data_IF_586071990814
#
_entry.id   IF_586071990814
#
_cell.length_a   1.000
_cell.length_b   1.000
_cell.length_c   1.000
_cell.angle_alpha   90.00
_cell.angle_beta   90.00
_cell.angle_gamma   90.00
#
_symmetry.space_group_name_H-M   'P 1'
#
loop_
_entity.id
_entity.type
_entity.pdbx_description
1 polymer ?
#
# COMPACT_ATOMS: atom_id res chain seq x y z
N UNK A 1 -22.22 8.91 -10.00
CA UNK A 1 -21.62 8.92 -8.47
C UNK A 1 -23.01 9.39 -7.43
N UNK A 2 -24.07 8.33 -7.01
CA UNK A 2 -24.42 9.30 -5.56
C UNK A 2 -23.86 7.80 -4.41
N UNK A 3 -22.74 8.49 -3.82
CA UNK A 3 -22.44 7.70 -2.80
C UNK A 3 -23.33 8.03 -1.48
N UNK A 4 -24.36 7.31 -1.21
CA UNK A 4 -25.70 6.86 -0.39
C UNK A 4 -24.60 6.55 0.41
N UNK A 5 -23.95 7.35 1.38
CA UNK A 5 -23.30 7.09 2.29
C UNK A 5 -24.16 7.96 4.04
N UNK A 6 -24.02 6.98 4.82
CA UNK A 6 -23.90 7.38 5.95
C UNK A 6 -22.51 7.32 6.76
N UNK A 7 -21.63 8.60 5.76
CA UNK A 7 -19.96 8.63 5.49
C UNK A 7 -19.82 8.86 7.28
N UNK A 8 -18.81 8.13 7.94
CA UNK A 8 -18.23 8.12 9.18
C UNK A 8 -16.83 8.94 8.14
N UNK A 9 -16.58 10.13 8.88
CA UNK A 9 -15.34 10.79 8.10
C UNK A 9 -13.45 9.95 8.34
N UNK A 10 -13.29 10.08 7.36
CA UNK A 10 -12.02 9.22 7.02
C UNK A 10 -10.64 9.47 8.28
N UNK A 11 -10.20 8.72 8.53
CA UNK A 11 -9.33 9.02 9.57
C UNK A 11 -8.10 9.77 9.28
N UNK A 12 -8.04 11.26 9.96
CA UNK A 12 -7.04 12.00 9.31
C UNK A 12 -6.33 13.42 10.52
N UNK A 13 -5.48 13.10 11.07
CA UNK A 13 -4.92 14.53 12.12
C UNK A 13 -4.82 15.66 10.84
N UNK A 14 -5.61 16.72 10.53
CA UNK A 14 -5.38 18.01 10.68
C UNK A 14 -4.50 18.95 10.87
N UNK A 15 -3.39 19.36 10.65
CA UNK A 15 -1.99 19.42 10.78
C UNK A 15 -1.59 20.56 12.25
N UNK A 16 -2.90 21.04 12.64
CA UNK A 16 -3.13 21.63 13.50
C UNK A 16 -3.62 20.79 14.86
N UNK A 17 -4.00 19.28 14.67
CA UNK A 17 -4.37 18.40 16.04
C UNK A 17 -2.96 18.70 16.73
N UNK A 18 -3.37 18.60 18.52
CA UNK A 18 -2.54 18.44 19.49
C UNK A 18 -2.95 17.12 20.32
N UNK A 19 -1.57 16.36 20.76
CA UNK A 19 -1.57 15.29 21.20
C UNK A 19 -2.04 15.63 23.05
N UNK A 20 -2.36 14.36 23.79
CA UNK A 20 -2.48 14.17 25.27
C UNK A 20 -1.21 14.46 26.08
N UNK A 21 -0.26 14.12 25.03
CA UNK A 21 1.28 14.52 26.00
C UNK A 21 1.42 15.62 25.09
N UNK A 22 1.67 16.43 26.62
CA UNK A 22 1.77 18.60 26.30
C UNK A 22 3.28 18.47 26.07
N UNK A 23 4.36 17.37 26.69
CA UNK A 23 5.72 17.63 26.41
C UNK A 23 6.23 16.85 25.07
N UNK A 24 5.01 16.57 24.36
CA UNK A 24 5.51 15.84 23.08
C UNK A 24 5.35 16.76 21.94
N UNK A 25 6.99 16.38 21.37
CA UNK A 25 7.40 17.54 20.34
C UNK A 25 6.33 18.14 19.19
N UNK A 26 5.51 17.12 18.75
CA UNK A 26 4.42 17.63 17.61
C UNK A 26 3.68 18.74 18.15
N UNK A 27 3.50 18.91 19.50
CA UNK A 27 2.81 19.91 20.08
C UNK A 27 2.89 21.76 20.12
N UNK A 28 4.99 21.51 19.81
CA UNK A 28 5.70 22.37 19.72
C UNK A 28 5.58 23.24 18.15
N UNK A 29 5.04 22.24 17.55
CA UNK A 29 5.08 22.78 16.21
C UNK A 29 3.98 23.45 15.83
N UNK A 30 3.67 24.87 14.75
CA UNK A 30 2.84 25.49 14.73
C UNK A 30 1.42 24.26 13.67
N UNK A 31 1.81 23.75 13.13
CA UNK A 31 1.41 22.71 12.25
C UNK A 31 2.29 21.62 11.98
N UNK A 32 1.80 20.26 11.76
CA UNK A 32 2.29 19.63 11.40
C UNK A 32 2.30 19.49 10.07
N UNK A 33 3.05 19.21 9.54
CA UNK A 33 2.98 18.98 7.78
C UNK A 33 4.52 18.19 7.19
N UNK A 34 3.53 17.30 6.51
CA UNK A 34 5.06 16.22 5.92
C UNK A 34 5.08 16.51 4.63
N UNK A 35 7.08 16.35 4.34
CA UNK A 35 7.22 16.36 2.90
C UNK A 35 7.44 15.26 2.27
N UNK A 36 7.42 15.34 1.34
CA UNK A 36 7.76 13.73 0.43
C UNK A 36 8.45 14.33 -0.90
N UNK A 37 9.04 13.87 -1.23
CA UNK A 37 10.10 13.98 -2.22
C UNK A 37 9.99 12.55 -3.42
N UNK A 38 9.29 12.64 -4.28
CA UNK A 38 9.24 11.39 -5.47
C UNK A 38 10.31 11.52 -6.77
N UNK A 39 11.09 11.31 -6.34
CA UNK A 39 12.04 10.64 -8.11
C UNK A 39 11.47 10.79 -8.61
N UNK A 40 11.48 11.65 -10.01
CA UNK A 40 10.78 11.62 -11.44
C UNK A 40 11.23 10.37 -12.35
N UNK A 41 12.88 10.24 -12.11
CA UNK A 41 13.53 9.11 -12.26
C UNK A 41 14.92 9.16 -11.70
N UNK A 42 15.56 8.04 -11.88
CA UNK A 42 16.77 7.95 -10.70
C UNK A 42 17.96 8.80 -11.38
N UNK A 43 18.04 9.34 -12.87
CA UNK A 43 18.95 10.06 -13.49
C UNK A 43 19.09 11.67 -13.98
N UNK A 44 18.02 12.04 -14.09
CA UNK A 44 17.48 13.54 -14.25
C UNK A 44 17.96 14.38 -13.17
N UNK A 45 18.09 13.44 -11.87
CA UNK A 45 17.72 14.27 -10.59
C UNK A 45 16.34 15.15 -9.93
N UNK A 46 15.74 15.32 -11.14
CA UNK A 46 14.48 16.08 -11.03
C UNK A 46 13.41 14.89 -10.21
N UNK A 47 12.42 15.69 -9.20
CA UNK A 47 11.67 15.24 -8.44
C UNK A 47 10.49 16.12 -7.81
N UNK A 48 9.58 15.30 -7.89
CA UNK A 48 8.30 16.12 -7.86
C UNK A 48 8.28 16.11 -6.16
N UNK A 49 7.41 17.01 -5.31
CA UNK A 49 7.15 17.27 -3.91
C UNK A 49 5.95 17.19 -3.61
N UNK A 50 5.93 16.12 -2.38
CA UNK A 50 4.22 16.27 -1.87
C UNK A 50 4.42 16.97 -0.71
N UNK A 51 3.58 17.91 -0.51
CA UNK A 51 3.23 18.42 0.57
C UNK A 51 2.24 17.65 1.09
N UNK A 52 2.12 17.53 2.75
CA UNK A 52 0.14 17.86 3.15
C UNK A 52 -0.06 17.86 4.55
N UNK A 53 -0.99 18.41 4.98
CA UNK A 53 -1.46 18.62 6.36
C UNK A 53 -2.12 17.43 6.94
N UNK A 54 -2.06 16.30 6.07
CA UNK A 54 -3.11 15.44 6.57
C UNK A 54 -2.37 14.44 7.04
N UNK A 55 -2.45 13.00 7.88
CA UNK A 55 -2.16 11.73 8.31
C UNK A 55 -3.05 10.88 8.61
N UNK A 56 -2.98 9.72 8.28
CA UNK A 56 -3.54 8.99 8.55
C UNK A 56 -4.00 8.14 10.34
N UNK A 57 -4.54 8.13 10.72
CA UNK A 57 -4.27 7.48 12.44
C UNK A 57 -4.97 6.56 12.63
N UNK A 58 -3.61 5.45 13.09
CA UNK A 58 -3.85 3.98 13.63
C UNK A 58 -4.19 3.81 14.41
N UNK A 59 -4.86 2.97 15.10
CA UNK A 59 -5.47 2.35 16.53
C UNK A 59 -4.36 1.02 16.81
N UNK A 60 -3.98 1.04 18.11
CA UNK A 60 -3.52 0.28 18.86
C UNK A 60 -3.86 -1.30 18.93
N UNK A 61 -2.94 -2.20 18.30
CA UNK A 61 -3.23 -3.79 18.61
C UNK A 61 -2.58 -4.24 19.17
N UNK A 62 -2.94 -5.02 20.42
CA UNK A 62 -1.96 -5.97 21.45
C UNK A 62 -2.04 -7.01 20.91
N UNK A 63 -0.78 -7.74 21.02
CA UNK A 63 -0.58 -9.15 20.70
C UNK A 63 -0.29 -9.89 22.06
N UNK A 64 -1.12 -10.87 22.34
CA UNK A 64 -0.74 -11.76 23.28
C UNK A 64 0.36 -12.71 23.29
N UNK A 65 1.29 -13.42 24.17
CA UNK A 65 1.98 -14.24 23.77
C UNK A 65 1.55 -15.47 23.03
N UNK A 66 0.21 -15.72 23.43
CA UNK A 66 -0.50 -16.75 22.71
C UNK A 66 -0.72 -16.79 21.22
N UNK A 67 -0.60 -15.06 20.46
CA UNK A 67 -1.05 -14.44 19.54
C UNK A 67 -2.59 -13.97 19.56
N UNK A 68 -2.87 -13.84 20.28
CA UNK A 68 -4.65 -13.20 20.61
C UNK A 68 -4.22 -12.11 19.88
N UNK A 69 -5.24 -11.10 19.75
CA UNK A 69 -5.46 -9.66 19.11
C UNK A 69 -6.21 -9.15 20.03
N UNK A 70 -6.28 -7.63 20.65
CA UNK A 70 -6.97 -6.90 21.49
C UNK A 70 -6.82 -5.54 21.13
N UNK A 71 -7.75 -4.88 20.47
CA UNK A 71 -7.98 -3.59 20.13
C UNK A 71 -7.75 -2.94 21.54
N UNK A 72 -6.59 -2.36 21.65
CA UNK A 72 -7.01 -0.85 22.71
C UNK A 72 -7.05 0.22 23.06
N UNK A 73 -6.97 1.11 21.37
CA UNK A 73 -7.68 2.14 21.15
C UNK A 73 -8.92 2.13 20.36
N UNK A 74 -9.29 3.60 20.34
CA UNK A 74 -10.85 3.51 18.97
C UNK A 74 -10.25 3.37 17.86
N UNK A 75 -11.12 2.79 17.31
CA UNK A 75 -10.81 2.40 16.06
C UNK A 75 -11.56 3.83 15.03
N UNK A 76 -10.77 4.83 14.09
CA UNK A 76 -11.12 5.87 13.44
C UNK A 76 -12.92 5.06 12.56
N UNK A 77 -13.57 6.50 12.62
CA UNK A 77 -14.77 6.21 12.11
C UNK A 77 -15.60 5.59 12.86
N UNK A 78 -15.21 4.26 13.86
CA UNK A 78 -15.88 3.28 14.49
C UNK A 78 -16.40 4.33 15.87
N UNK A 79 -15.23 5.02 16.70
CA UNK A 79 -15.66 5.12 17.37
C UNK A 79 -15.08 4.34 18.81
N UNK A 80 -15.38 4.73 20.35
CA UNK A 80 -15.15 3.59 21.74
C UNK A 80 -15.76 2.54 21.36
N UNK A 81 -14.96 1.48 21.59
CA UNK A 81 -15.29 -0.31 21.90
C UNK A 81 -16.69 -0.14 22.40
N UNK A 82 -17.09 0.75 23.48
CA UNK A 82 -18.54 0.46 24.59
C UNK A 82 -19.78 0.60 23.60
N UNK A 83 -19.62 1.09 22.29
CA UNK A 83 -20.74 1.35 21.17
C UNK A 83 -20.63 0.29 20.38
N UNK A 84 -19.66 -0.60 20.21
CA UNK A 84 -19.70 -1.63 19.19
C UNK A 84 -19.52 -2.90 19.74
N UNK A 85 -19.12 -3.04 20.81
CA UNK A 85 -17.79 -4.16 21.30
C UNK A 85 -18.34 -5.25 20.43
N UNK A 86 -19.35 -5.98 19.67
CA UNK A 86 -19.66 -7.43 19.28
C UNK A 86 -18.38 -6.89 17.87
N UNK A 87 -18.35 -6.14 17.20
CA UNK A 87 -17.60 -5.41 15.87
C UNK A 87 -16.42 -5.72 15.92
N UNK A 88 -15.79 -4.70 17.37
CA UNK A 88 -14.35 -5.14 17.88
C UNK A 88 -14.03 -6.23 18.22
N UNK A 89 -14.90 -7.65 18.53
CA UNK A 89 -14.34 -8.58 19.09
C UNK A 89 -14.29 -9.39 17.27
N UNK A 90 -15.37 -8.97 16.56
CA UNK A 90 -14.81 -9.35 14.90
C UNK A 90 -13.51 -9.20 14.04
N UNK A 91 -13.35 -7.45 14.36
CA UNK A 91 -12.17 -7.16 13.66
C UNK A 91 -10.96 -7.84 14.76
N UNK A 92 -10.88 -7.79 15.79
CA UNK A 92 -9.98 -8.17 16.66
C UNK A 92 -9.76 -10.14 15.72
N UNK A 93 -10.83 -10.89 15.65
CA UNK A 93 -10.72 -12.25 15.63
C UNK A 93 -10.35 -12.21 13.81
N UNK A 94 -10.62 -11.45 13.45
CA UNK A 94 -10.65 -11.38 11.72
C UNK A 94 -8.75 -11.28 11.48
N UNK A 95 -8.49 -9.78 12.40
CA UNK A 95 -6.80 -9.60 12.63
C UNK A 95 -6.12 -10.82 12.81
N UNK A 96 -6.47 -11.33 13.85
CA UNK A 96 -5.74 -12.69 14.79
C UNK A 96 -5.55 -13.90 13.71
N UNK A 97 -6.64 -14.17 13.02
CA UNK A 97 -6.91 -15.21 11.89
C UNK A 97 -6.04 -14.90 10.67
N UNK A 98 -5.80 -13.51 10.24
CA UNK A 98 -4.85 -12.98 9.56
C UNK A 98 -3.07 -12.41 9.32
N UNK A 99 -2.82 -13.18 11.18
CA UNK A 99 -1.84 -12.83 11.38
C UNK A 99 -0.80 -13.29 10.63
N UNK A 100 -0.51 -14.65 10.61
CA UNK A 100 0.44 -15.57 9.75
C UNK A 100 0.75 -14.64 8.20
N UNK A 101 -0.17 -14.47 8.15
CA UNK A 101 -0.25 -14.08 6.38
C UNK A 101 0.34 -12.27 6.09
N UNK A 102 -0.07 -11.37 7.35
CA UNK A 102 0.48 -10.21 7.75
C UNK A 102 2.13 -10.01 7.84
N UNK A 103 2.42 -11.25 9.13
CA UNK A 103 4.01 -11.50 9.36
C UNK A 103 4.70 -11.86 7.74
N UNK A 104 4.23 -12.82 6.87
CA UNK A 104 5.02 -12.96 5.85
C UNK A 104 4.80 -12.03 4.95
N UNK A 105 3.59 -10.88 4.58
CA UNK A 105 3.87 -9.89 3.99
C UNK A 105 4.89 -8.95 4.98
N UNK A 106 4.91 -8.49 5.56
CA UNK A 106 6.06 -7.91 6.77
C UNK A 106 7.30 -7.91 6.49
N UNK A 107 7.98 -9.38 6.01
CA UNK A 107 8.84 -9.52 6.15
C UNK A 107 9.54 -10.32 5.08
N UNK A 108 8.31 -9.84 4.14
CA UNK A 108 8.75 -10.72 2.71
C UNK A 108 10.22 -9.66 2.07
N UNK A 109 11.18 -9.84 1.95
CA UNK A 109 11.92 -9.55 1.44
C UNK A 109 12.28 -9.71 -0.21
N UNK A 110 11.91 -9.14 -1.17
CA UNK A 110 12.50 -9.25 -2.90
C UNK A 110 13.92 -9.34 -2.74
N UNK A 111 14.48 -10.28 -3.37
CA UNK A 111 15.39 -10.50 -3.97
C UNK A 111 15.81 -10.86 -5.03
N UNK A 112 16.45 -9.47 -5.97
CA UNK A 112 16.73 -10.15 -7.39
C UNK A 112 17.09 -11.19 -7.64
N UNK A 113 16.71 -12.06 -8.72
CA UNK A 113 17.04 -13.23 -8.87
C UNK A 113 17.09 -13.13 -10.36
N UNK A 114 18.82 -13.30 -11.01
CA UNK A 114 19.38 -13.59 -11.99
C UNK A 114 18.89 -14.19 -13.03
N UNK A 115 18.29 -13.95 -14.06
CA UNK A 115 18.46 -14.54 -14.97
C UNK A 115 18.92 -15.81 -15.43
N UNK A 116 18.48 -17.09 -15.81
CA UNK A 116 19.53 -18.31 -16.48
C UNK A 116 19.78 -17.33 -17.45
N UNK A 117 19.67 -16.95 -18.45
CA UNK A 117 19.87 -16.23 -19.95
C UNK A 117 20.99 -15.35 -19.45
N UNK A 118 20.79 -14.50 -18.72
CA UNK A 118 21.85 -13.56 -18.11
C UNK A 118 23.05 -13.98 -17.92
N UNK A 119 23.04 -15.00 -16.81
CA UNK A 119 23.75 -15.73 -16.44
C UNK A 119 24.54 -16.53 -17.33
N UNK A 120 24.11 -16.97 -18.38
CA UNK A 120 24.76 -17.34 -19.53
C UNK A 120 25.58 -16.67 -20.42
N UNK A 121 25.20 -15.27 -20.18
CA UNK A 121 25.63 -14.07 -21.19
C UNK A 121 26.88 -13.84 -20.35
N UNK A 122 26.92 -13.72 -19.53
CA UNK A 122 27.73 -13.48 -18.42
C UNK A 122 29.07 -14.12 -18.51
N UNK A 123 28.90 -15.46 -18.45
CA UNK A 123 29.30 -16.96 -18.89
C UNK A 123 30.32 -16.70 -20.17
N UNK A 124 29.69 -15.90 -20.70
CA UNK A 124 30.25 -15.51 -22.50
C UNK A 124 31.23 -14.52 -22.42
N UNK A 125 31.22 -13.57 -21.35
CA UNK A 125 32.53 -12.58 -21.46
C UNK A 125 33.83 -12.40 -21.45
N UNK A 126 34.20 -13.51 -21.31
CA UNK A 126 35.83 -14.31 -21.63
C UNK A 126 35.95 -14.34 -22.80
N UNK A 127 35.15 -15.16 -23.83
CA UNK A 127 35.68 -14.83 -25.41
C UNK A 127 35.00 -13.92 -26.01
N UNK A 128 33.47 -13.04 -25.43
CA UNK A 128 33.53 -12.00 -26.33
C UNK A 128 34.73 -10.79 -25.75
N UNK A 129 35.17 -10.69 -24.96
CA UNK A 129 36.92 -9.97 -24.33
C UNK A 129 37.47 -10.45 -25.51
N UNK A 130 37.87 -11.59 -25.42
CA UNK A 130 39.31 -12.34 -26.29
C UNK A 130 38.70 -12.03 -28.25
N UNK A 131 37.44 -11.33 -28.04
CA UNK A 131 37.45 -11.78 -29.49
C UNK A 131 37.56 -13.23 -30.65
N UNK A 132 37.14 -14.08 -29.49
CA UNK A 132 37.21 -15.73 -30.31
C UNK A 132 36.11 -15.78 -30.41
N UNK A 133 35.71 -15.93 -31.80
CA UNK A 133 34.45 -15.85 -32.45
C UNK A 133 33.82 -17.52 -32.59
N UNK A 134 35.13 -18.32 -32.41
CA UNK A 134 35.44 -19.78 -32.88
C UNK A 134 34.52 -20.28 -31.54
N UNK A 135 35.18 -19.80 -30.42
CA UNK A 135 34.86 -20.62 -28.96
C UNK A 135 33.67 -19.72 -28.52
N UNK A 136 33.36 -18.80 -28.84
CA UNK A 136 32.21 -17.96 -28.58
C UNK A 136 30.85 -18.91 -29.42
N UNK A 137 31.16 -19.41 -30.28
CA UNK A 137 29.62 -20.02 -31.29
C UNK A 137 29.72 -21.48 -30.37
N UNK A 138 30.66 -21.84 -30.40
CA UNK A 138 30.99 -23.53 -29.60
C UNK A 138 29.89 -22.86 -28.70
N UNK A 139 30.11 -22.29 -27.46
CA UNK A 139 29.38 -21.63 -26.23
C UNK A 139 27.75 -21.41 -26.31
N UNK A 140 27.42 -20.82 -27.25
CA UNK A 140 26.13 -20.70 -28.01
C UNK A 140 25.29 -21.74 -28.15
N UNK A 141 26.02 -23.00 -28.65
CA UNK A 141 25.91 -23.66 -29.18
C UNK A 141 25.35 -25.38 -28.00
N UNK A 142 26.69 -24.82 -27.12
CA UNK A 142 26.73 -25.54 -26.22
C UNK A 142 24.99 -25.47 -25.22
N UNK A 143 25.06 -23.85 -24.84
CA UNK A 143 24.04 -23.15 -24.24
C UNK A 143 22.74 -23.35 -25.01
N UNK A 144 22.55 -23.40 -26.14
CA UNK A 144 21.36 -23.78 -26.90
C UNK A 144 20.66 -25.30 -26.22
N UNK A 145 21.33 -25.72 -26.25
CA UNK A 145 20.80 -27.63 -25.86
C UNK A 145 21.33 -27.68 -24.15
N UNK A 146 21.29 -26.41 -23.38
CA UNK A 146 20.96 -26.46 -22.22
C UNK A 146 19.67 -25.85 -21.69
N UNK A 147 19.48 -24.60 -22.86
CA UNK A 147 18.34 -23.97 -22.98
C UNK A 147 16.72 -24.81 -23.47
N UNK A 148 17.47 -25.27 -24.30
CA UNK A 148 16.24 -26.94 -24.75
C UNK A 148 15.73 -27.68 -23.48
N UNK A 149 16.09 -28.22 -22.48
CA UNK A 149 16.14 -29.34 -21.28
C UNK A 149 15.67 -28.03 -20.06
N UNK A 150 16.34 -26.72 -20.10
CA UNK A 150 15.58 -25.71 -19.05
C UNK A 150 14.22 -25.74 -19.28
N UNK A 151 13.73 -25.29 -20.26
CA UNK A 151 12.35 -25.05 -21.10
C UNK A 151 11.45 -26.49 -21.05
N UNK A 152 12.21 -27.48 -21.39
CA UNK A 152 11.31 -28.52 -20.94
C UNK A 152 10.76 -28.52 -18.96
N UNK A 153 11.74 -27.90 -18.33
CA UNK A 153 12.27 -28.42 -17.16
C UNK A 153 10.85 -27.32 -16.58
N UNK A 154 10.64 -26.11 -17.42
CA UNK A 154 10.10 -25.08 -16.96
C UNK A 154 8.84 -25.17 -17.54
N UNK A 155 8.12 -25.75 -18.75
CA UNK A 155 7.18 -26.43 -18.82
C UNK A 155 5.86 -27.38 -17.97
N UNK A 156 6.87 -28.33 -17.28
CA UNK A 156 6.56 -29.43 -16.24
C UNK A 156 6.73 -28.07 -15.06
N UNK A 157 7.39 -27.31 -14.57
CA UNK A 157 7.39 -26.71 -13.36
C UNK A 157 5.90 -25.85 -13.59
N UNK A 158 5.57 -25.38 -14.64
CA UNK A 158 4.56 -24.40 -14.65
C UNK A 158 3.35 -25.28 -14.79
N UNK A 159 3.28 -26.50 -15.10
CA UNK A 159 1.86 -27.75 -15.24
C UNK A 159 1.79 -27.98 -13.50
N UNK A 160 2.79 -27.99 -13.09
CA UNK A 160 2.82 -28.67 -11.58
C UNK A 160 2.31 -27.25 -10.85
N UNK A 161 3.18 -26.16 -10.98
CA UNK A 161 2.34 -24.87 -10.01
C UNK A 161 0.68 -24.66 -10.85
N UNK A 162 0.52 -24.80 -11.92
CA UNK A 162 -1.00 -24.24 -12.09
C UNK A 162 -1.90 -25.91 -11.44
N UNK A 163 -1.38 -26.76 -11.18
CA UNK A 163 -2.27 -27.74 -10.44
C UNK A 163 -2.26 -27.02 -8.61
N UNK A 164 -0.70 -26.65 -8.67
CA UNK A 164 -1.02 -26.53 -6.85
C UNK A 164 -1.66 -25.13 -6.68
N UNK A 165 -1.83 -24.09 -7.75
CA UNK A 165 -2.79 -23.08 -7.75
C UNK A 165 -4.54 -23.82 -7.79
N UNK A 166 -4.63 -24.57 -8.72
CA UNK A 166 -5.86 -25.05 -8.77
C UNK A 166 -6.52 -25.70 -7.24
N UNK A 167 -5.25 -26.34 -6.82
CA UNK A 167 -5.61 -26.97 -4.87
C UNK A 167 -5.61 -25.70 -4.26
N UNK A 168 -4.84 -24.18 -4.18
CA UNK A 168 -4.78 -23.33 -3.48
C UNK A 168 -6.37 -22.56 -3.99
N UNK A 169 -6.81 -22.63 -5.36
CA UNK A 169 -8.56 -22.07 -5.28
C UNK A 169 -9.36 -22.80 -4.57
N UNK A 170 -9.29 -24.10 -3.92
CA UNK A 170 -10.35 -24.75 -2.83
C UNK A 170 -9.71 -23.70 -1.36
N UNK A 171 -8.99 -23.12 -1.41
CA UNK A 171 -8.31 -21.93 -0.23
C UNK A 171 -7.77 -22.89 0.65
N UNK A 172 -6.74 -22.43 0.83
CA UNK A 172 -5.90 -23.24 2.22
C UNK A 172 -6.45 -22.38 3.73
N UNK A 173 -6.48 -22.89 4.96
CA UNK A 173 -7.43 -23.14 5.71
C UNK A 173 -6.51 -21.60 6.01
N UNK A 174 -6.81 -20.57 6.87
CA UNK A 174 -6.46 -19.27 7.54
C UNK A 174 -5.96 -19.88 8.43
N UNK A 175 -4.93 -20.52 9.05
CA UNK A 175 -3.86 -21.40 9.57
C UNK A 175 -4.13 -20.82 11.17
N UNK A 176 -3.79 -21.94 11.94
CA UNK A 176 -4.76 -21.99 13.18
C UNK A 176 -3.80 -21.14 14.21
N UNK A 177 -3.89 -20.84 15.29
CA UNK A 177 -3.35 -19.86 16.07
C UNK A 177 -1.86 -20.35 16.38
N UNK A 178 -1.36 -19.86 15.88
CA UNK A 178 0.31 -20.36 16.55
C UNK A 178 1.27 -18.91 16.97
N UNK A 179 2.36 -19.29 17.36
CA UNK A 179 3.06 -18.53 17.97
C UNK A 179 3.63 -17.39 17.03
N UNK A 180 2.66 -16.22 17.07
CA UNK A 180 3.55 -14.81 16.49
C UNK A 180 4.74 -14.37 16.41
N UNK A 181 5.28 -13.70 15.47
CA UNK A 181 6.60 -13.08 15.24
C UNK A 181 6.32 -11.37 16.58
N UNK A 182 5.40 -11.33 16.40
CA UNK A 182 4.45 -9.60 16.88
C UNK A 182 3.73 -10.19 18.48
N UNK A 183 4.11 -11.92 19.06
CA UNK A 183 4.05 -12.16 20.35
C UNK A 183 4.40 -10.97 21.44
N UNK A 184 3.46 -10.28 22.05
CA UNK A 184 3.84 -9.82 23.28
C UNK A 184 4.23 -8.33 22.85
N UNK A 185 3.87 -7.87 21.67
CA UNK A 185 3.77 -6.60 20.80
C UNK A 185 2.56 -5.87 20.57
N UNK A 186 2.51 -4.20 20.22
CA UNK A 186 1.41 -3.21 20.42
C UNK A 186 2.10 -3.06 18.39
N UNK A 187 0.72 -3.46 17.88
CA UNK A 187 0.82 -2.44 16.00
C UNK A 187 -0.14 -1.85 16.10
N UNK A 188 0.25 -1.07 15.33
CA UNK A 188 0.05 0.19 15.17
C UNK A 188 -1.06 0.06 13.46
N UNK A 189 -2.07 -0.10 13.44
CA UNK A 189 -3.07 -0.48 12.11
C UNK A 189 -4.44 0.64 12.04
N UNK A 190 -4.29 0.54 11.27
CA UNK A 190 -5.53 1.87 10.34
C UNK A 190 -6.89 0.42 9.59
N UNK A 191 -7.54 1.10 10.23
CA UNK A 191 -8.98 -0.15 9.74
C UNK A 191 -9.69 0.77 8.88
N UNK A 192 -10.14 0.38 7.96
CA UNK A 192 -10.95 0.78 6.60
C UNK A 192 -12.22 -0.03 6.12
N UNK A 193 -13.26 0.26 6.06
CA UNK A 193 -14.48 -0.67 5.31
C UNK A 193 -15.02 0.16 3.89
N UNK A 194 -15.05 -0.55 3.02
CA UNK A 194 -15.55 0.24 2.01
C UNK A 194 -16.59 -0.99 1.12
N UNK A 195 -17.75 -0.29 -0.05
CA UNK A 195 -18.05 -0.72 -0.33
C UNK A 195 -18.43 -0.22 -2.14
N UNK A 196 -18.09 -1.16 -2.79
CA UNK A 196 -18.40 -0.77 -4.16
C UNK A 196 -19.94 -1.67 -4.31
N UNK A 197 -20.66 -0.47 -4.89
CA UNK A 197 -22.24 -0.45 -5.36
C UNK A 197 -22.22 -0.04 -6.95
N UNK A 198 -22.63 -0.89 -7.66
CA UNK A 198 -23.08 -1.01 -8.95
C UNK A 198 -23.99 -1.45 -9.44
N UNK A 199 -25.07 -0.21 -9.88
CA UNK A 199 -26.27 -0.65 -10.65
C UNK A 199 -25.91 -1.62 -11.64
N UNK A 200 -27.16 -1.94 -12.28
CA UNK A 200 -27.18 -3.15 -13.73
C UNK A 200 -26.14 -2.30 -14.77
N UNK A 201 -25.46 -3.41 -15.50
CA UNK A 201 -24.44 -2.84 -16.54
C UNK A 201 -23.30 -1.76 -16.52
N UNK A 202 -23.14 -1.64 -15.04
CA UNK A 202 -22.21 -0.74 -14.32
C UNK A 202 -20.68 -1.17 -14.83
N UNK A 203 -20.32 -0.85 -15.37
CA UNK A 203 -18.59 -1.20 -14.85
C UNK A 203 -17.98 -0.41 -13.91
N UNK A 204 -16.55 -0.63 -13.60
CA UNK A 204 -15.43 -0.03 -12.70
C UNK A 204 -14.24 -0.94 -12.63
N UNK A 205 -13.43 0.27 -12.82
CA UNK A 205 -11.81 0.21 -12.84
C UNK A 205 -11.28 0.99 -11.96
N UNK A 206 -10.45 0.07 -10.83
CA UNK A 206 -9.20 1.06 -9.94
C UNK A 206 -8.11 1.95 -10.51
N UNK A 207 -7.47 2.73 -10.23
CA UNK A 207 -6.17 3.24 -10.64
C UNK A 207 -4.85 2.33 -9.84
N UNK A 208 -4.12 2.42 -10.52
CA UNK A 208 -2.69 2.15 -9.42
C UNK A 208 -2.71 3.03 -8.60
N UNK A 209 -2.52 2.41 -6.98
CA UNK A 209 -1.97 3.17 -6.00
C UNK A 209 -0.88 1.96 -4.76
N UNK A 210 -0.57 2.90 -4.08
CA UNK A 210 -0.11 2.21 -2.54
C UNK A 210 -1.26 2.40 -1.39
N UNK A 211 -1.47 1.91 -0.34
CA UNK A 211 -1.90 2.36 0.32
C UNK A 211 -1.36 3.98 1.31
N UNK A 212 -2.19 4.25 1.73
CA UNK A 212 -1.27 5.65 2.39
C UNK A 212 -0.62 6.80 1.56
N UNK A 213 0.11 7.61 2.68
CA UNK A 213 1.16 8.32 2.06
C UNK A 213 2.31 7.69 2.84
N UNK A 214 3.87 8.02 2.33
CA UNK A 214 5.18 7.40 2.93
C UNK A 214 5.08 7.65 3.87
N UNK A 215 4.96 8.75 4.59
CA UNK A 215 4.82 9.29 5.97
C UNK A 215 3.71 8.82 7.04
N UNK A 216 2.96 7.64 6.49
CA UNK A 216 2.31 7.16 6.80
C UNK A 216 2.30 5.30 7.49
N UNK A 217 4.10 5.23 7.09
CA UNK A 217 5.04 4.03 7.15
C UNK A 217 4.11 3.23 7.27
N UNK A 218 3.34 2.81 6.42
CA UNK A 218 2.34 1.32 6.06
C UNK A 218 3.33 0.81 5.56
N UNK A 219 3.51 -0.56 5.98
CA UNK A 219 4.30 -1.79 5.36
C UNK A 219 3.83 -2.78 4.66
N UNK A 220 2.45 -3.57 5.25
CA UNK A 220 1.91 -4.40 4.92
C UNK A 220 0.20 -3.84 4.74
N UNK A 221 -0.18 -4.81 3.82
CA UNK A 221 -1.81 -4.44 3.30
C UNK A 221 -2.16 -5.70 3.72
N UNK A 222 -3.57 -5.65 4.41
CA UNK A 222 -4.45 -6.86 4.38
C UNK A 222 -6.01 -6.25 3.73
N UNK A 223 -6.66 -6.62 2.45
CA UNK A 223 -7.60 -6.66 2.33
C UNK A 223 -8.67 -8.18 2.26
N UNK A 224 -10.23 -7.99 2.94
CA UNK A 224 -10.57 -9.08 3.51
C UNK A 224 -12.04 -8.88 2.32
N UNK A 225 -12.43 -9.36 1.65
CA UNK A 225 -13.42 -9.28 0.93
C UNK A 225 -14.32 -10.29 1.22
N UNK A 226 -15.19 -9.87 2.27
CA UNK A 226 -15.92 -10.56 2.89
C UNK A 226 -17.92 -10.97 2.75
N UNK A 227 -17.93 -10.04 1.44
CA UNK A 227 -19.41 -10.60 1.10
C UNK A 227 -19.53 -9.54 -0.81
N UNK A 228 -19.65 -10.28 -1.64
CA UNK A 228 -19.74 -9.91 -2.81
C UNK A 228 -21.48 -10.63 -3.22
N UNK A 229 -22.17 -9.66 -4.06
CA UNK A 229 -22.95 -10.02 -5.13
C UNK A 229 -22.84 -11.35 -5.93
N UNK A 230 -23.63 -12.21 -6.17
CA UNK A 230 -23.37 -13.42 -7.74
C UNK A 230 -23.80 -12.56 -8.92
N UNK A 231 -24.09 -11.35 -8.86
CA UNK A 231 -24.25 -10.94 -10.09
C UNK A 231 -22.48 -9.92 -10.30
N UNK A 232 -21.82 -9.88 -9.34
CA UNK A 232 -20.70 -9.60 -9.83
C UNK A 232 -19.52 -10.64 -10.50
N UNK A 233 -18.97 -9.62 -12.01
CA UNK A 233 -17.86 -10.41 -12.14
C UNK A 233 -16.72 -9.48 -11.86
N UNK A 234 -15.77 -10.38 -10.77
CA UNK A 234 -14.80 -9.42 -10.24
C UNK A 234 -13.70 -9.91 -10.84
N UNK A 235 -12.68 -9.14 -11.77
CA UNK A 235 -11.15 -9.36 -12.43
C UNK A 235 -10.27 -9.85 -11.79
N UNK A 236 -10.52 -9.61 -10.51
CA UNK A 236 -9.48 -8.86 -9.38
C UNK A 236 -8.61 -8.18 -9.09
N UNK A 237 -7.62 -8.14 -8.34
CA UNK A 237 -6.30 -7.11 -8.11
C UNK A 237 -5.18 -7.27 -8.78
N UNK A 238 -5.03 -6.31 -9.46
CA UNK A 238 -3.77 -6.42 -10.34
C UNK A 238 -2.64 -5.41 -9.76
N UNK A 239 -1.08 -6.52 -9.55
CA UNK A 239 -0.22 -5.88 -8.81
C UNK A 239 0.84 -5.53 -9.76
N UNK A 240 1.85 -4.32 -9.66
CA UNK A 240 2.92 -3.96 -9.91
C UNK A 240 3.86 -3.49 -9.48
N UNK A 241 5.51 -3.19 -9.66
CA UNK A 241 6.25 -2.65 -8.98
C UNK A 241 7.09 -1.75 -10.16
N UNK A 242 7.54 -0.76 -9.00
CA UNK A 242 9.30 0.04 -10.07
C UNK A 242 9.83 -1.28 -10.13
N UNK A 243 10.47 -0.87 -11.17
CA UNK A 243 12.13 -1.32 -11.94
C UNK A 243 13.39 -0.33 -10.65
N UNK A 244 14.14 -1.19 -10.33
CA UNK A 244 15.38 -1.00 -9.28
C UNK A 244 16.51 -1.12 -10.23
N UNK A 245 17.68 -0.55 -9.97
CA UNK A 245 18.51 -0.76 -10.25
C UNK A 245 19.19 -2.21 -10.56
N UNK A 246 18.56 -3.20 -9.81
CA UNK A 246 19.00 -4.88 -9.45
C UNK A 246 18.42 -5.14 -10.89
N UNK A 247 16.91 -4.66 -11.00
CA UNK A 247 16.23 -4.78 -12.45
C UNK A 247 16.74 -4.61 -13.75
N UNK A 248 17.87 -4.77 -13.78
CA UNK A 248 19.24 -3.86 -14.66
C UNK A 248 17.72 -3.47 -15.95
N UNK A 249 16.88 -2.80 -16.16
CA UNK A 249 16.60 -1.86 -16.79
C UNK A 249 17.72 -1.32 -17.78
N UNK A 250 19.00 -1.99 -18.25
CA UNK A 250 18.64 -0.89 -20.08
C UNK A 250 19.40 0.43 -19.87
N UNK A 251 19.97 1.14 -18.65
CA UNK A 251 20.73 2.70 -19.02
C UNK A 251 21.66 2.64 -18.38
N UNK A 252 22.20 1.87 -17.82
CA UNK A 252 23.38 1.65 -17.03
C UNK A 252 24.68 1.36 -18.01
N UNK A 253 24.92 1.56 -18.97
CA UNK A 253 26.43 1.79 -19.95
C UNK A 253 26.17 1.78 -20.85
N UNK A 254 26.29 3.65 -21.53
CA UNK A 254 26.36 3.42 -23.03
C UNK A 254 27.83 2.76 -23.43
N UNK A 255 27.62 1.71 -23.93
CA UNK A 255 28.32 1.30 -24.85
C UNK A 255 27.22 -0.65 -25.54
N UNK A 256 26.83 0.15 -26.34
CA UNK A 256 26.33 -1.29 -27.39
C UNK A 256 27.63 -1.76 -27.50
N UNK A 257 28.92 -1.55 -27.43
CA UNK A 257 29.89 -2.60 -27.85
C UNK A 257 30.24 -3.56 -26.35
N UNK A 258 29.47 -3.68 -25.13
CA UNK A 258 29.30 -4.58 -24.53
C UNK A 258 28.32 -5.73 -25.03
N UNK A 259 27.95 -5.67 -26.42
CA UNK A 259 26.88 -6.62 -26.56
C UNK A 259 27.86 -7.16 -27.78
N UNK A 260 28.38 -6.02 -28.21
CA UNK A 260 29.68 -6.33 -29.55
C UNK A 260 30.74 -7.50 -29.76
N UNK A 261 30.77 -8.12 -30.37
CA UNK A 261 31.73 -8.93 -30.83
C UNK A 261 32.55 -8.27 -32.42
N UNK A 262 33.37 -7.96 -32.29
CA UNK A 262 34.09 -7.38 -33.76
C UNK A 262 34.98 -8.67 -34.43
N UNK A 263 34.16 -9.52 -35.64
CA UNK A 263 34.88 -10.38 -36.15
C UNK A 263 35.90 -9.18 -37.28
N UNK A 264 37.29 -9.54 -36.96
CA UNK A 264 38.59 -8.85 -37.46
C UNK A 264 38.40 -9.57 -39.07
N UNK A 265 37.68 -10.72 -39.13
CA UNK A 265 37.87 -11.14 -40.62
C UNK A 265 36.61 -11.06 -41.17
N UNK A 266 35.40 -10.14 -41.20
CA UNK A 266 34.18 -10.57 -41.72
C UNK A 266 33.92 -8.79 -41.89
N UNK A 267 34.28 -7.67 -41.04
CA UNK A 267 34.42 -6.58 -41.06
C UNK A 267 33.09 -5.70 -40.64
N UNK A 268 32.28 -6.54 -39.76
CA UNK A 268 31.21 -6.57 -39.46
C UNK A 268 30.88 -7.01 -38.24
N UNK A 269 30.01 -6.43 -37.25
CA UNK A 269 29.75 -6.40 -35.40
C UNK A 269 28.77 -7.38 -35.47
N UNK A 270 29.06 -8.76 -34.16
CA UNK A 270 28.32 -9.63 -34.05
C UNK A 270 27.57 -9.34 -32.70
N UNK A 271 26.25 -9.16 -32.72
CA UNK A 271 25.70 -8.92 -31.24
C UNK A 271 25.20 -9.91 -30.80
N UNK A 272 25.79 -9.97 -29.35
CA UNK A 272 25.87 -11.34 -28.20
C UNK A 272 25.01 -10.98 -26.94
N UNK A 273 23.62 -10.68 -27.16
CA UNK A 273 22.58 -10.63 -26.16
C UNK A 273 22.08 -12.51 -25.30
N UNK A 274 21.73 -11.77 -24.29
CA UNK A 274 21.18 -12.18 -23.25
C UNK A 274 19.95 -13.22 -24.06
N UNK A 275 19.56 -14.78 -23.84
CA UNK A 275 19.28 -15.51 -25.07
C UNK A 275 17.47 -15.77 -24.89
N UNK A 276 17.08 -14.70 -24.13
CA UNK A 276 15.63 -14.32 -24.15
C UNK A 276 15.33 -12.54 -24.68
N UNK A 277 16.52 -12.41 -24.93
CA UNK A 277 16.76 -10.79 -26.14
C UNK A 277 16.54 -11.11 -27.03
N UNK A 278 17.27 -12.35 -27.78
CA UNK A 278 17.47 -12.83 -28.97
C UNK A 278 15.77 -12.96 -29.72
N UNK A 279 14.72 -13.82 -29.41
CA UNK A 279 13.60 -14.04 -29.98
C UNK A 279 12.40 -13.53 -29.65
N UNK A 280 12.53 -12.37 -29.56
CA UNK A 280 11.57 -11.21 -29.48
C UNK A 280 11.57 -10.14 -31.07
N UNK A 281 10.35 -10.84 -32.06
CA UNK A 281 10.04 -9.83 -33.19
C UNK A 281 9.51 -8.28 -32.52
N UNK A 282 11.01 -7.56 -32.61
CA UNK A 282 11.19 -6.02 -32.32
C UNK A 282 11.20 -6.73 -30.89
N UNK A 283 12.67 -6.87 -30.40
CA UNK A 283 13.88 -6.04 -29.80
C UNK A 283 13.86 -4.08 -29.72
N UNK A 284 12.66 -3.92 -29.19
CA UNK A 284 12.52 -2.46 -29.06
C UNK A 284 13.83 -2.22 -28.11
N UNK A 285 14.66 -1.61 -28.25
CA UNK A 285 16.31 -1.44 -27.61
C UNK A 285 15.74 -1.43 -25.97
N UNK A 286 16.91 -1.88 -25.79
CA UNK A 286 16.76 -1.62 -24.13
C UNK A 286 16.24 -0.75 -23.61
N UNK A 287 16.70 0.35 -24.28
CA UNK A 287 16.42 1.60 -23.52
C UNK A 287 14.64 2.36 -23.12
N UNK A 288 13.87 0.98 -23.71
CA UNK A 288 12.17 1.19 -24.33
C UNK A 288 11.50 0.55 -22.98
N UNK A 289 12.19 -0.21 -21.86
CA UNK A 289 11.34 -0.78 -20.92
C UNK A 289 10.21 0.30 -20.32
N UNK A 290 9.04 -0.12 -19.70
CA UNK A 290 8.64 0.43 -18.84
C UNK A 290 8.95 0.39 -17.87
N UNK A 291 8.51 1.68 -16.77
CA UNK A 291 9.18 2.15 -15.76
C UNK A 291 8.86 0.81 -14.29
N UNK A 292 7.47 0.30 -14.64
CA UNK A 292 6.73 -0.60 -13.96
C UNK A 292 6.90 -2.13 -14.43
N UNK A 293 7.03 -3.23 -13.56
CA UNK A 293 7.37 -4.51 -13.82
C UNK A 293 5.46 -5.01 -13.24
N UNK A 294 4.89 -5.29 -14.26
CA UNK A 294 3.34 -6.03 -14.09
C UNK A 294 3.79 -7.50 -13.72
N UNK A 295 3.30 -7.82 -12.42
CA UNK A 295 3.38 -8.70 -11.70
C UNK A 295 2.13 -9.84 -11.59
N UNK A 296 1.10 -9.01 -12.39
CA UNK A 296 -0.13 -10.17 -12.58
C UNK A 296 -1.14 -10.06 -11.78
N UNK A 297 -2.07 -10.55 -12.41
CA UNK A 297 -3.58 -10.40 -11.53
C UNK A 297 -4.03 -11.39 -10.53
N UNK A 298 -4.74 -11.45 -9.14
CA UNK A 298 -5.13 -12.47 -8.12
C UNK A 298 -6.56 -11.98 -8.39
N UNK A 299 -6.86 -13.90 -8.29
CA UNK A 299 -8.56 -13.46 -8.01
C UNK A 299 -8.99 -13.06 -6.44
N UNK A 300 -9.64 -11.82 -6.27
CA UNK A 300 -10.28 -11.20 -4.85
C UNK A 300 -11.84 -12.30 -4.76
N UNK A 301 -12.84 -12.35 -5.76
CA UNK A 301 -13.81 -12.88 -5.23
C UNK A 301 -14.05 -14.42 -6.15
N UNK A 302 -15.40 -15.31 -5.66
CA UNK A 302 -15.44 -16.67 -6.36
C UNK A 302 -14.57 -17.38 -6.22
N UNK A 303 -13.91 -17.52 -5.20
CA UNK A 303 -12.58 -18.24 -4.76
C UNK A 303 -13.50 -20.09 -4.19
N UNK A 304 -14.41 -20.28 -3.94
CA UNK A 304 -14.75 -21.44 -3.31
C UNK A 304 -16.03 -22.01 -3.89
N UNK A 305 -16.68 -23.26 -4.16
CA UNK A 305 -17.62 -23.54 -4.76
C UNK A 305 -19.03 -23.55 -3.51
N UNK A 306 -18.58 -24.03 -2.40
CA UNK A 306 -19.32 -24.37 -1.78
C UNK A 306 -20.09 -23.79 -0.71
N UNK A 307 -19.65 -22.48 -0.49
CA UNK A 307 -19.97 -21.28 0.14
C UNK A 307 -20.51 -20.37 -0.92
N UNK A 308 -21.04 -19.27 -0.77
CA UNK A 308 -21.38 -18.34 -1.75
C UNK A 308 -20.45 -17.28 -2.53
N UNK A 309 -19.21 -17.58 -3.53
CA UNK A 309 -18.08 -16.89 -3.88
C UNK A 309 -17.10 -15.97 -2.83
N UNK A 310 -17.41 -15.95 -1.54
CA UNK A 310 -16.91 -14.82 -0.70
C UNK A 310 -16.07 -15.41 0.57
N UNK A 311 -15.28 -14.73 1.37
CA UNK A 311 -14.55 -15.19 2.24
C UNK A 311 -12.76 -14.76 2.15
N UNK A 312 -12.68 -14.61 0.85
CA UNK A 312 -10.83 -14.25 0.52
C UNK A 312 -10.00 -13.13 1.20
N UNK A 313 -9.13 -13.48 1.86
CA UNK A 313 -8.02 -12.39 2.60
C UNK A 313 -6.89 -12.62 1.35
N UNK A 314 -6.22 -11.22 1.09
CA UNK A 314 -5.26 -10.86 0.17
C UNK A 314 -4.09 -10.25 1.41
N UNK A 315 -2.84 -10.33 1.53
CA UNK A 315 -1.88 -10.00 1.88
C UNK A 315 -0.60 -9.65 1.60
N UNK A 316 -0.46 -8.24 1.19
CA UNK A 316 0.26 -8.09 0.14
C UNK A 316 1.81 -7.02 1.29
N UNK A 317 2.93 -6.96 0.31
CA UNK A 317 3.97 -6.00 1.02
C UNK A 317 3.15 -4.87 0.61
N UNK A 318 3.15 -3.34 1.14
CA UNK A 318 2.63 -2.05 0.96
C UNK A 318 3.49 -0.80 -0.19
N UNK A 319 4.72 -1.78 -0.76
CA UNK A 319 5.48 -1.29 -1.80
C UNK A 319 5.00 -1.73 -2.82
N UNK A 320 3.96 -3.14 -2.72
CA UNK A 320 3.67 -3.57 -3.95
C UNK A 320 2.59 -2.12 -4.72
N UNK A 321 2.51 -1.90 -5.80
CA UNK A 321 1.52 -0.74 -6.46
C UNK A 321 0.31 -2.11 -6.97
N UNK A 322 -1.26 -1.66 -6.62
CA UNK A 322 -2.20 -2.27 -6.96
C UNK A 322 -3.04 -1.95 -7.62
N UNK A 323 -3.78 -2.48 -8.32
CA UNK A 323 -5.41 -1.96 -8.64
C UNK A 323 -6.28 -2.85 -8.98
N UNK A 324 -7.60 -2.38 -8.55
CA UNK A 324 -8.68 -2.84 -8.98
C UNK A 324 -9.30 -3.04 -10.62
N UNK A 325 -8.56 -4.59 -10.97
CA UNK A 325 -8.65 -5.14 -12.12
C UNK A 325 -9.87 -4.50 -12.93
N UNK A 326 -11.14 -4.81 -12.44
CA UNK A 326 -12.58 -4.77 -12.90
C UNK A 326 -13.53 -5.07 -12.57
N UNK A 327 -14.41 -4.66 -12.12
CA UNK A 327 -15.57 -5.09 -11.52
C UNK A 327 -17.05 -4.61 -12.87
N UNK A 328 -17.76 -5.84 -12.77
CA UNK A 328 -18.94 -5.37 -13.17
C UNK A 328 -20.33 -6.21 -13.15
N UNK A 329 -21.47 -5.80 -13.31
CA UNK A 329 -23.07 -6.20 -12.53
C UNK A 329 -23.17 -6.82 -13.80
N UNK A 330 -23.25 -7.66 -13.65
CA UNK A 330 -23.62 -9.15 -14.92
C UNK A 330 -25.41 -8.48 -15.42
N UNK A 331 -26.13 -7.89 -14.28
CA UNK A 331 -27.20 -8.22 -14.66
C UNK A 331 -27.43 -6.78 -15.66
N UNK A 332 -28.69 -7.10 -16.52
CA UNK A 332 -28.62 -5.73 -17.65
C UNK A 332 -29.96 -5.41 -17.39
N UNK A 333 -30.91 -5.84 -16.45
CA UNK A 333 -32.16 -5.69 -15.69
C UNK A 333 -32.59 -5.38 -14.20
N UNK A 334 -32.88 -4.62 -14.29
CA UNK A 334 -33.96 -4.43 -13.16
C UNK A 334 -32.62 -3.43 -12.15
N UNK A 335 -33.31 -2.74 -10.93
CA UNK A 335 -32.74 -1.82 -10.42
C UNK A 335 -32.19 -1.98 -9.15
N UNK A 336 -31.79 -3.30 -8.96
CA UNK A 336 -30.96 -3.57 -7.70
C UNK A 336 -29.57 -3.63 -7.86
N UNK A 337 -28.78 -2.88 -6.95
CA UNK A 337 -27.54 -2.59 -7.60
C UNK A 337 -26.84 -3.98 -6.83
N UNK A 338 -25.48 -4.17 -7.59
CA UNK A 338 -24.39 -5.45 -6.86
C UNK A 338 -23.82 -5.02 -6.08
N UNK A 339 -23.63 -5.08 -4.89
CA UNK A 339 -22.70 -5.18 -3.72
C UNK A 339 -21.57 -5.27 -3.62
N UNK A 340 -19.91 -5.06 -3.78
CA UNK A 340 -18.85 -5.49 -3.05
C UNK A 340 -18.53 -5.48 -1.87
N UNK A 341 -17.95 -5.79 -0.73
CA UNK A 341 -17.95 -4.98 0.65
C UNK A 341 -16.51 -6.10 0.87
N UNK A 342 -15.28 -4.73 1.86
CA UNK A 342 -14.14 -4.89 1.69
C UNK A 342 -14.00 -4.56 3.12
N UNK A 343 -13.15 -4.85 4.01
CA UNK A 343 -12.57 -4.59 5.03
C UNK A 343 -10.95 -4.74 5.00
N UNK A 344 -10.17 -3.68 4.94
CA UNK A 344 -9.17 -3.83 4.93
C UNK A 344 -8.20 -3.18 6.42
N UNK A 345 -6.76 -3.47 6.36
CA UNK A 345 -6.15 -3.89 7.64
C UNK A 345 -4.58 -3.41 7.06
N UNK A 346 -4.45 -2.36 7.27
CA UNK A 346 -2.92 -1.34 7.09
C UNK A 346 -2.43 -1.28 8.20
N UNK A 347 -0.92 -2.17 8.10
CA UNK A 347 -0.33 -2.30 9.54
C UNK A 347 0.91 -1.13 9.05
N UNK A 348 1.07 -0.49 10.27
CA UNK A 348 2.11 0.74 10.56
C UNK A 348 3.61 -0.30 11.15
N UNK A 349 4.43 0.19 10.69
CA UNK A 349 6.01 0.14 10.76
C UNK A 349 6.36 0.88 11.84
N UNK A 350 6.62 0.68 13.29
CA UNK A 350 6.95 1.64 14.23
C UNK A 350 9.09 1.24 14.03
N UNK A 351 9.31 0.32 13.41
CA UNK A 351 11.06 0.62 13.06
C UNK A 351 11.36 1.32 11.86
N UNK A 352 11.98 2.61 12.44
CA UNK A 352 12.43 3.57 11.23
C UNK A 352 13.42 2.97 10.15
N UNK A 353 13.57 3.55 9.30
CA UNK A 353 14.15 3.18 8.24
C UNK A 353 15.42 4.21 8.88
N UNK A 354 16.83 3.57 8.91
CA UNK A 354 18.08 4.57 9.11
C UNK A 354 18.30 5.98 8.40
N UNK A 355 18.22 7.25 9.19
CA UNK A 355 18.49 8.13 8.55
C UNK A 355 19.72 8.05 7.87
N UNK A 356 19.86 8.86 6.09
CA UNK A 356 21.22 9.34 5.74
C UNK A 356 22.05 9.82 6.50
N UNK A 357 22.97 9.91 6.54
CA UNK A 357 24.43 11.39 6.51
C UNK A 357 24.01 12.74 6.52
N UNK A 358 22.54 13.05 6.33
CA UNK A 358 22.10 14.68 5.91
C UNK A 358 20.71 14.29 7.02
N UNK A 359 20.23 13.36 7.46
CA UNK A 359 19.11 12.77 8.13
C UNK A 359 17.79 12.90 7.28
N UNK A 360 17.62 12.59 6.26
CA UNK A 360 16.89 12.01 5.51
C UNK A 360 16.43 10.67 6.14
N UNK A 361 15.14 10.34 5.66
CA UNK A 361 14.77 8.97 5.99
C UNK A 361 14.60 8.20 4.07
N UNK A 362 15.38 6.87 3.87
CA UNK A 362 15.73 6.43 2.70
C UNK A 362 14.41 5.62 3.30
N UNK A 363 13.69 5.39 2.02
CA UNK A 363 12.82 4.06 1.23
C UNK A 363 13.32 3.61 0.24
N UNK A 364 13.40 2.23 -0.17
CA UNK A 364 13.90 2.43 -1.70
C UNK A 364 12.34 2.92 -2.62
N UNK A 365 13.18 3.94 -3.48
CA UNK A 365 12.06 4.50 -4.25
C UNK A 365 11.51 6.10 -3.23
N UNK A 366 11.84 6.06 -2.39
CA UNK A 366 10.89 7.18 -1.89
C UNK A 366 11.80 8.17 -0.96
N UNK A 367 11.93 9.17 -0.65
CA UNK A 367 12.60 10.21 -0.09
C UNK A 367 11.50 11.01 1.14
N UNK A 368 11.74 10.86 2.26
CA UNK A 368 11.09 11.73 2.70
C UNK A 368 11.33 12.92 4.29
N UNK A 369 11.63 14.13 3.65
CA UNK A 369 11.89 15.19 4.39
C UNK A 369 10.33 15.91 5.15
N UNK A 370 10.65 15.77 6.43
CA UNK A 370 9.97 16.49 6.99
C UNK A 370 10.27 17.39 8.67
N UNK A 371 9.59 17.87 9.38
CA UNK A 371 9.92 18.11 10.75
C UNK A 371 10.95 17.33 11.62
N UNK A 372 11.87 16.98 11.07
CA UNK A 372 12.82 15.81 11.72
C UNK A 372 13.32 16.48 13.28
N UNK A 373 12.22 15.57 14.43
CA UNK A 373 12.81 15.40 16.03
C UNK A 373 13.47 14.33 16.13
N UNK A 374 14.77 14.70 16.15
CA UNK A 374 15.61 14.14 16.43
C UNK A 374 15.84 14.23 17.88
N UNK A 375 16.38 13.09 18.70
CA UNK A 375 17.19 12.00 17.60
C UNK A 375 16.12 10.52 17.58
N UNK A 376 14.76 10.82 18.13
CA UNK A 376 13.58 9.99 18.45
C UNK A 376 12.15 11.13 17.58
N UNK A 377 12.53 10.91 16.21
CA UNK A 377 10.42 11.26 15.74
C UNK A 377 10.12 11.08 16.36
N UNK A 378 9.15 11.25 17.59
CA UNK A 378 8.00 10.42 18.13
C UNK A 378 7.23 10.09 17.03
N UNK A 379 6.90 8.43 17.00
CA UNK A 379 6.31 7.54 16.46
C UNK A 379 4.53 8.32 15.60
N UNK A 380 4.27 8.33 14.56
CA UNK A 380 2.58 8.37 14.31
C UNK A 380 1.81 8.23 14.90
N UNK A 381 1.19 9.57 15.53
CA UNK A 381 0.36 9.61 16.26
C UNK A 381 -1.15 8.60 15.85
N UNK A 382 -1.51 8.07 16.95
CA UNK A 382 -2.36 7.12 17.15
C UNK A 382 -3.74 7.62 17.95
N UNK A 383 -4.86 6.69 17.53
CA UNK A 383 -6.03 7.26 18.24
C UNK A 383 -6.42 7.52 19.87
N UNK A 384 -5.21 6.73 20.48
CA UNK A 384 -5.09 6.84 21.79
C UNK A 384 -4.39 8.36 22.25
N UNK A 385 -3.31 8.91 21.66
CA UNK A 385 -2.77 10.12 21.56
C UNK A 385 -3.81 11.34 21.55
N UNK A 386 -5.01 11.38 20.87
CA UNK A 386 -5.49 12.50 20.24
C UNK A 386 -7.02 12.33 20.97
N UNK A 387 -7.24 13.58 21.05
CA UNK A 387 -9.18 13.54 21.72
C UNK A 387 -9.66 12.92 20.85
N UNK A 388 -10.95 12.72 20.81
CA UNK A 388 -11.49 12.57 19.90
C UNK A 388 -12.00 14.17 19.25
N UNK A 389 -11.93 14.29 17.81
CA UNK A 389 -12.12 15.15 17.31
C UNK A 389 -13.86 16.02 16.71
N UNK A 390 -14.64 14.61 16.71
CA UNK A 390 -15.53 15.60 16.42
C UNK A 390 -16.78 15.84 17.97
N UNK A 391 -17.12 17.26 17.51
CA UNK A 391 -18.09 18.13 18.54
C UNK A 391 -18.68 17.28 19.11
N UNK A 392 -19.37 16.61 18.73
CA UNK A 392 -20.14 16.16 20.03
C UNK A 392 -20.05 14.95 20.80
N UNK A 393 -18.38 14.14 20.45
CA UNK A 393 -17.38 13.80 21.73
C UNK A 393 -17.15 14.25 22.63
N UNK A 394 -16.55 15.56 22.42
CA UNK A 394 -15.90 16.37 23.36
C UNK A 394 -17.04 16.77 24.23
N UNK A 395 -17.79 17.52 23.73
CA UNK A 395 -19.13 18.86 23.94
C UNK A 395 -19.09 18.22 25.56
N UNK A 396 -19.66 17.30 26.11
CA UNK A 396 -19.81 16.61 27.48
C UNK A 396 -18.22 16.80 28.40
N UNK A 397 -17.04 16.21 27.58
CA UNK A 397 -15.91 17.28 28.81
C UNK A 397 -15.93 18.35 28.72
N UNK A 398 -15.88 19.28 27.50
CA UNK A 398 -15.91 20.55 27.82
C UNK A 398 -16.85 21.59 28.45
N UNK A 399 -17.87 20.92 28.51
CA UNK A 399 -19.02 21.07 28.89
C UNK A 399 -18.96 21.10 30.42
N UNK A 400 -18.48 19.68 30.83
CA UNK A 400 -18.21 19.68 32.37
C UNK A 400 -17.16 20.68 33.31
N UNK A 401 -16.02 21.25 32.22
CA UNK A 401 -15.12 21.48 32.47
C UNK A 401 -15.65 23.36 32.69
N UNK A 402 -15.96 23.48 31.51
CA UNK A 402 -16.59 24.90 31.86
C UNK A 402 -17.58 25.25 33.00
N UNK A 403 -18.58 24.08 33.31
CA UNK A 403 -19.80 24.16 34.49
C UNK A 403 -19.05 24.08 35.31
N UNK A 404 -17.86 23.55 35.87
CA UNK A 404 -16.91 23.65 37.12
C UNK A 404 -16.11 24.60 37.63
N UNK A 405 -15.71 25.11 36.77
CA UNK A 405 -15.27 26.98 36.68
C UNK A 405 -15.85 28.02 36.61
N UNK A 406 -17.28 27.51 36.14
CA UNK A 406 -18.18 28.97 35.85
C UNK A 406 -19.25 28.60 37.66
N UNK A 407 -19.28 27.71 38.28
CA UNK A 407 -19.52 27.00 39.98
C UNK A 407 -18.16 27.72 40.43
N UNK A 408 -17.45 27.77 39.97
CA UNK A 408 -16.23 27.98 41.18
C UNK A 408 -16.17 29.42 40.91
N UNK A 409 -16.63 30.14 39.85
CA UNK A 409 -16.50 31.34 39.79
C UNK A 409 -18.04 32.44 40.50
N UNK A 410 -18.76 31.87 40.20
CA UNK A 410 -19.95 32.54 40.10
C UNK A 410 -21.20 31.93 41.36
N UNK A 411 -21.02 30.84 41.71
CA UNK A 411 -21.70 29.87 42.49
C UNK A 411 -22.86 29.17 41.31
N UNK A 412 -23.15 29.31 40.16
CA UNK A 412 -24.16 29.00 39.37
C UNK A 412 -23.72 28.16 38.37
N UNK A 413 -24.47 26.90 38.07
CA UNK A 413 -23.80 25.89 37.31
C UNK A 413 -23.84 27.18 35.72
N UNK A 414 -23.47 26.99 34.23
CA UNK A 414 -23.19 26.92 32.85
C UNK A 414 -24.83 26.46 32.62
N UNK A 415 -25.42 27.31 31.62
CA UNK A 415 -26.29 26.98 30.85
C UNK A 415 -25.74 26.06 29.71
N UNK A 416 -25.70 25.32 29.51
CA UNK A 416 -26.11 24.87 27.96
C UNK A 416 -26.16 25.45 26.53
N UNK A 417 -26.81 26.17 26.71
CA UNK A 417 -26.68 26.97 25.33
C UNK A 417 -25.32 28.20 25.53
N UNK A 418 -25.57 28.78 26.52
CA UNK A 418 -23.63 29.65 26.76
C UNK A 418 -22.75 28.69 26.41
N UNK A 419 -22.69 27.37 26.99
CA UNK A 419 -21.51 26.39 26.39
C UNK A 419 -21.30 26.34 24.99
N UNK A 420 -22.39 25.86 24.44
CA UNK A 420 -22.94 25.54 23.17
C UNK A 420 -22.12 27.39 21.96
N UNK A 421 -22.00 27.96 22.57
CA UNK A 421 -21.81 29.26 22.13
C UNK A 421 -20.41 29.20 22.08
N UNK A 422 -19.64 29.31 23.44
CA UNK A 422 -18.50 29.37 23.92
C UNK A 422 -17.44 28.49 22.98
N UNK A 423 -17.79 27.19 22.70
CA UNK A 423 -17.34 25.83 21.80
C UNK A 423 -17.43 26.50 20.61
N UNK A 424 -18.63 27.13 19.80
CA UNK A 424 -18.75 28.27 18.97
C UNK A 424 -17.38 29.06 18.86
N UNK A 425 -17.57 30.29 19.10
CA UNK A 425 -16.53 31.14 19.28
C UNK A 425 -14.93 30.72 19.38
N UNK A 426 -15.11 29.33 20.00
CA UNK A 426 -13.09 29.13 20.30
C UNK A 426 -13.67 28.18 19.69
N UNK A 427 -14.06 27.85 18.43
CA UNK A 427 -14.27 26.69 17.54
C UNK A 427 -13.34 24.98 18.06
N UNK A 428 -14.15 25.22 18.80
CA UNK A 428 -13.75 23.61 19.35
C UNK A 428 -14.23 22.01 19.03
N UNK A 429 -13.69 21.40 18.32
CA UNK A 429 -13.87 20.08 18.15
C UNK A 429 -14.40 20.32 16.66
N UNK A 430 -14.67 19.49 15.70
CA UNK A 430 -15.37 19.52 14.53
C UNK A 430 -16.69 18.76 14.38
N UNK A 431 -17.38 20.38 13.62
CA UNK A 431 -18.91 19.84 13.53
C UNK A 431 -18.97 18.25 12.60
N UNK A 432 -19.64 17.96 11.46
CA UNK A 432 -19.84 16.72 10.37
C UNK A 432 -19.14 17.68 9.19
N UNK A 433 -20.26 18.82 9.26
CA UNK A 433 -20.16 19.54 7.77
C UNK A 433 -18.70 20.20 7.70
N UNK A 434 -17.65 20.48 8.76
CA UNK A 434 -16.24 20.65 9.09
C UNK A 434 -15.64 19.37 8.50
N UNK A 435 -16.02 18.25 9.28
CA UNK A 435 -15.27 16.69 8.64
C UNK A 435 -15.12 16.61 7.33
N UNK A 436 -16.54 16.51 7.08
CA UNK A 436 -16.89 17.04 5.68
C UNK A 436 -16.40 17.50 4.11
N UNK A 437 -15.71 18.44 5.05
CA UNK A 437 -14.88 19.65 4.25
C UNK A 437 -13.07 19.37 4.08
N UNK A 438 -12.88 18.99 5.56
CA UNK A 438 -11.52 18.44 5.59
C UNK A 438 -11.59 16.90 4.52
N UNK A 439 -12.57 15.90 4.67
CA UNK A 439 -12.35 14.90 3.79
C UNK A 439 -12.18 15.11 2.58
N UNK A 440 -12.76 16.47 2.18
CA UNK A 440 -12.98 16.66 0.53
C UNK A 440 -11.87 17.16 0.54
N UNK A 441 -11.20 17.80 1.31
CA UNK A 441 -9.52 18.65 1.26
C UNK A 441 -8.57 17.51 1.18
N UNK A 442 -8.95 16.22 1.78
CA UNK A 442 -7.93 15.26 2.12
C UNK A 442 -7.85 14.67 0.50
N UNK A 443 -9.35 14.02 0.11
CA UNK A 443 -8.95 13.42 -0.99
C UNK A 443 -8.58 14.67 -2.38
N UNK A 444 -8.89 16.22 -2.55
CA UNK A 444 -7.98 17.11 -3.41
C UNK A 444 -6.67 16.82 -2.98
N UNK A 445 -5.78 16.88 -2.08
CA UNK A 445 -4.78 16.99 -1.65
C UNK A 445 -4.26 15.07 -1.97
N UNK A 446 -4.90 14.02 -2.29
CA UNK A 446 -4.43 12.93 -2.40
C UNK A 446 -4.29 13.06 -4.22
N UNK A 447 -5.44 13.65 -5.03
CA UNK A 447 -5.56 13.37 -6.10
C UNK A 447 -4.17 15.29 -6.88
N UNK A 448 -4.51 15.60 -6.22
CA UNK A 448 -3.12 17.15 -6.92
C UNK A 448 -2.06 16.38 -7.31
N UNK A 449 -1.52 15.77 -6.00
CA UNK A 449 0.04 15.15 -5.94
C UNK A 449 0.19 14.00 -7.16
N UNK A 450 -1.38 13.13 -7.58
CA UNK A 450 -1.44 12.21 -8.40
C UNK A 450 -1.29 13.10 -9.82
N UNK A 451 -2.15 13.64 -10.12
CA UNK A 451 -1.81 14.70 -11.30
C UNK A 451 -0.12 15.14 -11.76
N UNK A 452 0.34 15.66 -11.02
CA UNK A 452 1.76 15.98 -11.36
C UNK A 452 3.07 15.43 -11.48
N UNK A 453 2.64 13.81 -10.41
CA UNK A 453 3.44 12.99 -10.81
C UNK A 453 3.23 12.19 -12.33
N UNK A 454 1.38 12.19 -12.22
CA UNK A 454 1.47 11.03 -13.50
C UNK A 454 1.77 11.95 -15.08
N UNK A 455 1.81 13.02 -14.84
CA UNK A 455 2.15 13.90 -16.00
C UNK A 455 3.81 13.62 -16.33
N UNK A 456 4.50 13.63 -15.46
CA UNK A 456 5.91 13.31 -14.89
C UNK A 456 6.33 12.25 -15.86
N UNK A 457 5.29 10.93 -15.10
CA UNK A 457 5.74 9.63 -14.89
C UNK A 457 5.17 8.77 -16.37
N UNK A 458 4.10 9.47 -17.13
CA UNK A 458 3.73 9.06 -18.15
C UNK A 458 2.57 7.81 -17.87
N UNK A 459 2.17 7.97 -16.59
CA UNK A 459 1.51 6.70 -16.64
C UNK A 459 0.43 6.77 -15.34
N UNK A 460 -0.49 6.11 -15.24
CA UNK A 460 -1.70 6.58 -13.96
C UNK A 460 -1.10 6.32 -12.92
N UNK A 461 -0.90 6.81 -11.43
CA UNK A 461 -0.34 6.01 -10.42
C UNK A 461 -0.71 7.48 -9.43
N UNK A 462 -1.89 6.55 -8.12
CA UNK A 462 -2.66 7.42 -7.27
C UNK A 462 -2.25 7.15 -5.81
N UNK A 463 -2.23 8.27 -4.74
CA UNK A 463 -2.29 7.67 -3.59
C UNK A 463 -3.74 7.43 -3.02
N UNK A 464 -4.47 6.46 -2.29
CA UNK A 464 -5.49 5.71 -2.06
C UNK A 464 -6.70 6.83 -1.41
N UNK A 465 -7.26 7.07 -1.90
CA UNK A 465 -7.76 8.73 -2.44
C UNK A 465 -9.03 7.99 -1.36
N UNK A 466 -9.66 7.25 -0.56
CA UNK A 466 -10.58 6.88 0.34
C UNK A 466 -10.84 6.79 1.33
#
# INVERSE_FOLDING_TARGET
>A
MRAGSDVRADPYVQGTTRLLDSAHPLNAVKAFNTRTTYPVDEYSGSSTVHESIYSWLPSLFSITEEGRVRIDSPVNGLGPRSEHAALYKALERIFELALPQIEESMFFEWAYERSRSYGRWEVRAPEREARDVGKWRARIEQQQGEKVREEAARVEWERRVREEQEQEVRGMPLGGIGKSRFAGKTLKVIVKAANYVLLPGQEYEGSWHVEGAPHEHIRASLIYYHSCSPSISDAGLSFRRLRTEEDDPNVARGHGDQFMIWDEEADDGIMDYPSDVEEGERAAYPYELPRNIELGTVPATGVTAEVEGTGRMLSFPNWLQHKVAGLKNTATEGNEPAVRKILCFFVVNESYPSADEHGQLNFPGFFHSGAHIGPNAAPLPTTADILPQQRFRIFPYVYNALDMACRRATGAGLPVELAIDICEMARVGMRRADAERHRRRLMDDRRAAVDEVNEVWEEDYGLCEH
#
